data_IF_309541345229
#
_entry.id   IF_309541345229
#
_cell.length_a   1.000
_cell.length_b   1.000
_cell.length_c   1.000
_cell.angle_alpha   90.00
_cell.angle_beta   90.00
_cell.angle_gamma   90.00
#
_symmetry.space_group_name_H-M   'P 1'
#
loop_
_entity.id
_entity.type
_entity.pdbx_description
1 polymer ?
#
# COMPACT_ATOMS: atom_id res chain seq x y z
N UNK A 1 -51.83 -8.91 -53.22
CA UNK A 1 -51.54 -7.81 -52.20
C UNK A 1 -51.31 -8.69 -51.11
N UNK A 2 -49.84 -8.64 -50.91
CA UNK A 2 -48.77 -9.47 -50.02
C UNK A 2 -48.40 -7.81 -49.02
N UNK A 3 -48.98 -7.99 -48.03
CA UNK A 3 -47.96 -7.16 -46.85
C UNK A 3 -47.19 -7.95 -46.61
N UNK A 4 -46.00 -6.93 -47.18
CA UNK A 4 -44.54 -7.67 -46.11
C UNK A 4 -44.28 -6.79 -44.68
N UNK A 5 -45.02 -7.74 -43.58
CA UNK A 5 -44.63 -7.29 -42.07
C UNK A 5 -43.00 -7.12 -41.75
N UNK A 6 -42.41 -6.07 -42.16
CA UNK A 6 -40.83 -5.68 -41.50
C UNK A 6 -40.77 -6.00 -39.93
N UNK A 7 -40.49 -7.03 -39.97
CA UNK A 7 -39.92 -7.44 -38.19
C UNK A 7 -38.93 -6.52 -37.72
N UNK A 8 -39.48 -5.51 -37.44
CA UNK A 8 -38.16 -4.87 -36.30
C UNK A 8 -37.39 -5.45 -35.67
N UNK A 9 -36.23 -5.95 -36.12
CA UNK A 9 -35.70 -6.90 -35.18
C UNK A 9 -34.82 -5.65 -34.05
N UNK A 10 -35.37 -5.62 -32.95
CA UNK A 10 -34.88 -4.79 -31.65
C UNK A 10 -33.10 -5.43 -31.37
N UNK A 11 -32.16 -5.21 -32.69
CA UNK A 11 -31.09 -5.51 -31.78
C UNK A 11 -30.96 -4.40 -30.71
N UNK A 12 -30.74 -4.92 -29.50
CA UNK A 12 -30.45 -4.64 -28.17
C UNK A 12 -28.75 -4.37 -28.48
N UNK A 13 -28.06 -3.25 -28.08
CA UNK A 13 -26.58 -3.08 -28.54
C UNK A 13 -26.40 -4.31 -27.38
N UNK A 14 -25.01 -5.19 -27.40
CA UNK A 14 -24.53 -6.17 -27.08
C UNK A 14 -24.01 -5.55 -25.70
N UNK A 15 -23.98 -6.35 -24.88
CA UNK A 15 -23.99 -5.75 -23.27
C UNK A 15 -22.85 -6.43 -23.09
N UNK A 16 -21.72 -5.26 -22.74
CA UNK A 16 -20.64 -5.42 -22.21
C UNK A 16 -20.45 -5.71 -21.01
N UNK A 17 -19.70 -6.85 -20.50
CA UNK A 17 -19.54 -7.90 -19.40
C UNK A 17 -18.12 -7.62 -18.71
N UNK A 18 -17.75 -6.58 -17.90
CA UNK A 18 -16.65 -6.50 -17.31
C UNK A 18 -16.69 -7.50 -16.18
N UNK A 19 -15.01 -8.11 -16.17
CA UNK A 19 -15.24 -9.04 -14.13
C UNK A 19 -14.08 -7.91 -13.54
N UNK A 20 -14.17 -7.38 -12.37
CA UNK A 20 -13.57 -6.91 -11.63
C UNK A 20 -13.46 -7.33 -10.43
N UNK A 21 -11.36 -7.46 -10.61
CA UNK A 21 -10.85 -8.52 -9.28
C UNK A 21 -10.50 -7.51 -8.15
N UNK A 22 -10.79 -7.88 -6.73
CA UNK A 22 -10.33 -7.33 -5.21
C UNK A 22 -10.64 -7.86 -4.16
N UNK A 23 -10.65 -7.72 -3.10
CA UNK A 23 -10.88 -8.17 -2.12
C UNK A 23 -12.17 -7.50 -1.89
N UNK A 24 -13.01 -8.23 -1.27
CA UNK A 24 -14.41 -8.10 -1.03
C UNK A 24 -15.05 -9.08 0.37
N UNK A 25 -13.91 -8.50 1.60
CA UNK A 25 -14.36 -9.03 2.80
C UNK A 25 -14.94 -7.66 3.21
N UNK A 26 -15.70 -8.20 4.40
CA UNK A 26 -16.82 -7.57 5.15
C UNK A 26 -17.66 -6.67 5.01
N UNK A 27 -17.17 -4.98 5.38
CA UNK A 27 -17.86 -3.52 4.62
C UNK A 27 -17.28 -3.12 3.71
N UNK A 28 -15.87 -3.55 3.39
CA UNK A 28 -15.15 -3.16 1.92
C UNK A 28 -15.88 -3.82 0.61
N UNK A 29 -16.04 -5.11 1.18
CA UNK A 29 -16.69 -5.78 -0.24
C UNK A 29 -18.50 -5.43 -0.43
N UNK A 30 -19.13 -5.05 1.08
CA UNK A 30 -20.51 -4.54 0.64
C UNK A 30 -20.09 -3.09 -0.05
N UNK A 31 -19.72 -2.48 0.50
CA UNK A 31 -18.94 -1.13 -0.41
C UNK A 31 -18.91 -0.99 -1.76
N UNK A 32 -17.95 -1.63 -1.85
CA UNK A 32 -17.40 -1.85 -3.36
C UNK A 32 -18.89 -3.05 -4.05
N UNK A 33 -20.00 -3.58 -4.02
CA UNK A 33 -20.85 -4.24 -4.46
C UNK A 33 -21.97 -3.50 -4.83
N UNK A 34 -22.40 -2.14 -4.05
CA UNK A 34 -22.96 -1.05 -3.98
C UNK A 34 -22.24 -0.27 -4.79
N UNK A 35 -21.06 0.36 -4.36
CA UNK A 35 -20.53 1.44 -5.96
C UNK A 35 -20.22 0.82 -7.50
N UNK A 36 -20.25 -0.96 -7.28
CA UNK A 36 -20.35 -1.22 -8.63
C UNK A 36 -22.33 -1.23 -9.44
N UNK A 37 -22.79 -1.56 -8.50
CA UNK A 37 -24.24 -1.73 -8.92
C UNK A 37 -24.81 -0.26 -9.40
N UNK A 38 -24.43 0.69 -8.95
CA UNK A 38 -24.98 2.36 -9.20
C UNK A 38 -23.73 3.21 -10.83
N UNK A 39 -22.54 2.36 -10.91
CA UNK A 39 -21.93 2.24 -11.74
C UNK A 39 -23.04 1.89 -12.91
N UNK A 40 -23.38 0.59 -13.07
CA UNK A 40 -24.28 -0.35 -13.99
C UNK A 40 -25.79 0.64 -14.15
N UNK A 41 -26.01 1.05 -13.10
CA UNK A 41 -27.16 2.12 -13.14
C UNK A 41 -26.98 3.49 -14.07
N UNK A 42 -26.25 3.62 -13.82
CA UNK A 42 -25.20 4.60 -14.52
C UNK A 42 -25.13 4.47 -16.45
N UNK A 43 -24.78 3.23 -16.98
CA UNK A 43 -24.13 3.05 -17.62
C UNK A 43 -24.85 1.87 -17.89
N UNK A 44 -26.55 1.81 -18.75
CA UNK A 44 -26.84 0.21 -18.79
C UNK A 44 -26.28 -0.49 -19.89
N UNK A 45 -25.44 -0.35 -20.55
CA UNK A 45 -24.92 -1.52 -21.21
C UNK A 45 -24.02 -1.78 -20.97
N UNK A 46 -23.18 -1.78 -19.83
CA UNK A 46 -22.03 -2.50 -19.02
C UNK A 46 -22.95 -3.05 -17.61
N UNK A 47 -22.45 -4.11 -17.49
CA UNK A 47 -22.42 -5.25 -16.64
C UNK A 47 -21.18 -5.37 -15.60
N UNK A 48 -21.49 -4.99 -14.58
CA UNK A 48 -19.90 -5.77 -13.91
C UNK A 48 -19.98 -6.56 -12.80
N UNK A 49 -19.13 -7.76 -13.53
CA UNK A 49 -18.92 -9.00 -12.43
C UNK A 49 -17.83 -9.09 -11.27
N UNK A 50 -18.24 -8.74 -10.10
CA UNK A 50 -17.32 -9.03 -9.03
C UNK A 50 -16.55 -10.33 -9.19
N UNK A 51 -15.38 -10.50 -9.10
CA UNK A 51 -14.36 -11.70 -9.01
C UNK A 51 -13.63 -11.47 -7.70
N UNK A 52 -13.84 -12.71 -6.90
CA UNK A 52 -13.14 -12.42 -5.70
C UNK A 52 -11.70 -13.01 -5.54
N UNK A 53 -11.08 -12.50 -4.96
CA UNK A 53 -9.37 -12.94 -4.69
C UNK A 53 -9.17 -12.94 -3.43
N UNK A 54 -8.41 -14.16 -3.12
CA UNK A 54 -8.00 -13.86 -1.68
C UNK A 54 -7.62 -12.94 -1.31
N UNK A 55 -7.58 -12.61 0.23
CA UNK A 55 -7.21 -10.89 1.01
C UNK A 55 -5.93 -11.25 0.87
N UNK A 56 -5.57 -12.00 1.65
CA UNK A 56 -3.36 -12.24 1.74
C UNK A 56 -3.18 -11.79 0.16
N UNK A 57 -2.42 -10.99 0.73
CA UNK A 57 -1.98 -10.07 -0.82
C UNK A 57 -0.77 -11.28 -1.31
N UNK A 58 -0.05 -11.96 -0.84
CA UNK A 58 1.13 -12.99 -1.85
C UNK A 58 0.32 -13.94 -2.50
N UNK A 59 -1.42 -14.56 -1.65
CA UNK A 59 -1.76 -15.33 -2.43
C UNK A 59 -2.51 -14.75 -3.66
N UNK A 60 -3.02 -13.37 -3.37
CA UNK A 60 -3.83 -12.56 -4.91
C UNK A 60 -2.68 -12.16 -5.88
N UNK A 61 -1.65 -11.75 -5.32
CA UNK A 61 0.00 -11.82 -6.09
C UNK A 61 0.16 -12.85 -7.45
N UNK A 62 0.23 -14.18 -6.66
CA UNK A 62 0.69 -15.75 -7.65
C UNK A 62 -0.34 -15.70 -8.00
N UNK A 63 -1.85 -15.51 -7.83
CA UNK A 63 -3.05 -15.77 -8.60
C UNK A 63 -2.53 -14.84 -9.76
N UNK A 64 -3.11 -13.49 -9.41
CA UNK A 64 -2.75 -12.71 -10.86
C UNK A 64 -1.64 -13.09 -11.69
N UNK A 65 -0.51 -13.23 -11.56
CA UNK A 65 0.59 -14.02 -12.28
C UNK A 65 0.52 -15.03 -12.70
N UNK A 66 -0.11 -15.77 -12.05
CA UNK A 66 -0.56 -17.38 -13.11
C UNK A 66 -1.64 -16.85 -14.34
N UNK A 67 -2.57 -15.93 -13.71
CA UNK A 67 -3.43 -15.18 -14.82
C UNK A 67 -2.55 -14.99 -15.92
N UNK A 68 -2.21 -13.49 -15.97
CA UNK A 68 -1.36 -12.77 -16.70
C UNK A 68 -0.03 -13.33 -17.73
N UNK A 69 0.38 -14.73 -16.81
CA UNK A 69 1.18 -15.17 -17.46
C UNK A 69 0.58 -16.31 -18.46
N UNK A 70 -0.92 -16.70 -17.94
CA UNK A 70 -1.20 -17.38 -19.12
C UNK A 70 -2.37 -16.53 -20.44
N UNK A 71 -2.24 -15.29 -20.53
CA UNK A 71 -2.37 -14.26 -20.81
C UNK A 71 -3.74 -14.34 -20.63
N UNK A 72 -4.39 -14.62 -19.72
CA UNK A 72 -6.18 -14.66 -19.47
C UNK A 72 -6.70 -13.00 -19.53
N UNK A 73 -7.85 -12.72 -20.29
CA UNK A 73 -8.03 -11.44 -20.65
C UNK A 73 -9.37 -11.41 -19.47
N UNK A 74 -9.90 -11.87 -18.63
CA UNK A 74 -10.34 -11.87 -17.68
C UNK A 74 -9.69 -11.90 -15.75
N UNK A 75 -9.63 -11.15 -15.04
CA UNK A 75 -10.06 -10.06 -14.52
C UNK A 75 -10.13 -9.12 -15.67
N UNK A 76 -10.95 -7.80 -16.30
CA UNK A 76 -10.17 -6.67 -16.73
C UNK A 76 -10.06 -5.61 -16.05
N UNK A 77 -10.44 -5.59 -14.80
CA UNK A 77 -9.54 -4.80 -14.14
C UNK A 77 -9.27 -5.86 -12.81
N UNK A 78 -7.92 -4.71 -12.46
CA UNK A 78 -6.79 -5.84 -11.07
C UNK A 78 -6.60 -4.39 -9.73
N UNK A 79 -7.45 -5.33 -8.65
CA UNK A 79 -6.85 -3.95 -7.40
C UNK A 79 -5.45 -4.85 -7.47
N UNK A 80 -4.16 -4.21 -7.77
CA UNK A 80 -2.71 -4.02 -7.58
C UNK A 80 -2.98 -3.64 -6.07
N UNK A 81 -1.54 -4.14 -5.04
CA UNK A 81 -1.19 -3.40 -4.51
C UNK A 81 -0.53 -2.26 -5.00
N UNK A 82 0.54 -1.46 -4.27
CA UNK A 82 1.10 0.02 -4.15
C UNK A 82 2.40 -0.65 -4.60
N UNK A 83 3.22 -1.94 -4.38
CA UNK A 83 4.58 -1.98 -4.82
C UNK A 83 4.17 -3.13 -6.21
N UNK A 84 2.79 -3.67 -6.69
CA UNK A 84 3.05 -4.15 -7.22
C UNK A 84 2.95 -3.97 -9.65
N UNK A 85 2.58 -2.68 -8.88
CA UNK A 85 2.37 -1.83 -10.27
C UNK A 85 3.67 -1.87 -11.06
N UNK A 86 4.81 -1.79 -11.03
CA UNK A 86 5.78 -1.86 -12.04
C UNK A 86 6.21 -2.85 -12.36
N UNK A 87 6.62 -3.97 -11.31
CA UNK A 87 6.58 -5.13 -12.03
C UNK A 87 5.52 -5.52 -13.20
N UNK A 88 4.13 -5.85 -12.64
CA UNK A 88 2.94 -5.51 -13.93
C UNK A 88 3.02 -4.73 -15.19
N UNK A 89 3.86 -3.89 -14.96
CA UNK A 89 3.84 -2.87 -16.19
C UNK A 89 4.84 -3.21 -17.01
N UNK A 90 5.89 -3.64 -16.12
CA UNK A 90 7.30 -4.16 -16.73
C UNK A 90 7.58 -5.64 -17.26
N UNK A 91 6.09 -6.85 -17.05
CA UNK A 91 6.07 -7.73 -17.58
C UNK A 91 4.94 -7.72 -18.93
N UNK A 92 4.55 -6.36 -19.14
CA UNK A 92 3.57 -5.93 -20.21
C UNK A 92 2.01 -6.72 -19.72
N UNK A 93 1.56 -6.92 -18.40
CA UNK A 93 0.73 -7.69 -18.09
C UNK A 93 -0.67 -6.85 -17.71
N UNK A 94 -0.39 -5.12 -17.80
CA UNK A 94 -1.67 -3.80 -17.18
C UNK A 94 -0.94 -2.85 -18.50
N UNK A 95 -1.72 -2.28 -18.77
CA UNK A 95 -2.02 -1.28 -19.90
C UNK A 95 -1.79 0.27 -19.82
N UNK A 96 -0.73 1.00 -20.12
CA UNK A 96 -0.59 1.72 -19.88
C UNK A 96 -1.81 2.90 -19.90
N UNK A 97 -2.26 3.95 -18.86
CA UNK A 97 -3.64 4.87 -18.88
C UNK A 97 -2.90 6.20 -19.24
N UNK A 98 -2.31 6.51 -19.79
CA UNK A 98 -1.48 7.48 -20.41
C UNK A 98 -2.72 7.83 -22.09
N UNK A 99 -2.53 7.27 -22.85
CA UNK A 99 -4.17 7.10 -23.52
C UNK A 99 -5.23 7.42 -23.28
N UNK A 100 -5.80 7.51 -21.96
CA UNK A 100 -6.80 8.46 -21.05
C UNK A 100 -6.87 9.51 -20.87
N UNK A 101 -5.43 10.00 -20.99
CA UNK A 101 -5.47 11.55 -20.15
C UNK A 101 -5.72 11.46 -18.99
N UNK A 102 -5.66 10.46 -17.24
CA UNK A 102 -6.12 10.53 -16.48
C UNK A 102 -5.44 12.00 -16.20
N UNK A 103 -6.67 12.43 -14.87
CA UNK A 103 -6.23 13.90 -14.22
C UNK A 103 -5.16 13.60 -13.41
N UNK A 104 -3.77 12.98 -13.76
CA UNK A 104 -3.31 12.52 -12.31
C UNK A 104 -2.53 13.77 -11.04
N UNK A 105 -2.60 14.53 -11.55
CA UNK A 105 -2.34 15.67 -10.79
C UNK A 105 -3.50 16.17 -10.03
N UNK A 106 -4.48 15.49 -9.85
CA UNK A 106 -5.64 15.72 -8.49
C UNK A 106 -5.25 14.60 -7.77
N UNK A 107 -4.22 13.79 -7.63
CA UNK A 107 -3.32 12.92 -6.85
C UNK A 107 -2.80 13.27 -6.00
N UNK A 108 -2.59 12.76 -4.85
CA UNK A 108 -1.26 12.59 -4.03
C UNK A 108 -0.11 12.04 -4.71
N UNK A 109 1.14 13.19 -4.87
CA UNK A 109 2.07 12.96 -5.80
C UNK A 109 3.13 11.77 -5.37
N UNK A 110 2.85 11.09 -4.14
CA UNK A 110 3.76 9.90 -3.90
C UNK A 110 2.90 8.61 -4.47
N UNK A 111 1.29 8.62 -4.45
CA UNK A 111 1.17 7.62 -4.93
C UNK A 111 0.73 7.54 -6.83
N UNK A 112 0.57 8.33 -7.29
CA UNK A 112 1.27 8.85 -8.66
C UNK A 112 2.55 8.17 -9.25
N UNK A 113 3.52 8.52 -8.38
CA UNK A 113 4.90 8.18 -8.42
C UNK A 113 4.98 5.99 -8.13
N UNK A 114 4.50 5.71 -7.15
CA UNK A 114 4.18 4.46 -7.19
C UNK A 114 3.44 3.70 -8.34
N UNK A 115 2.58 4.26 -9.24
CA UNK A 115 2.07 3.88 -10.32
C UNK A 115 2.58 4.06 -11.44
N UNK A 116 3.93 4.91 -11.42
CA UNK A 116 4.30 5.21 -12.85
C UNK A 116 5.67 3.98 -12.72
N UNK A 117 5.75 3.81 -14.03
CA UNK A 117 6.93 3.26 -14.62
C UNK A 117 7.37 3.22 -15.85
N UNK A 118 8.84 3.38 -16.34
CA UNK A 118 9.33 3.98 -17.37
C UNK A 118 8.33 5.25 -17.95
N UNK A 119 8.54 6.15 -17.29
CA UNK A 119 7.50 7.99 -17.52
C UNK A 119 5.90 7.59 -17.97
N UNK A 120 5.63 6.27 -17.91
CA UNK A 120 4.05 6.41 -18.03
C UNK A 120 3.37 5.61 -16.51
N UNK A 121 2.44 6.14 -16.94
CA UNK A 121 1.16 5.61 -15.80
C UNK A 121 0.34 4.46 -15.86
N UNK A 122 0.38 3.35 -15.47
CA UNK A 122 -0.33 2.12 -15.25
C UNK A 122 -1.79 1.77 -14.04
N UNK A 123 -2.07 2.61 -13.09
CA UNK A 123 -2.70 2.57 -12.58
C UNK A 123 -3.31 3.82 -11.72
N UNK A 124 -4.28 3.96 -11.40
CA UNK A 124 -5.21 4.89 -11.11
C UNK A 124 -4.94 4.60 -9.57
N UNK A 125 -4.83 5.39 -8.13
CA UNK A 125 -4.52 5.11 -6.77
C UNK A 125 -6.03 4.94 -6.14
N UNK A 126 -6.41 3.76 -5.60
CA UNK A 126 -8.01 3.96 -5.32
C UNK A 126 -8.19 4.75 -3.37
N UNK A 127 -7.18 3.71 -3.22
CA UNK A 127 -7.20 4.41 -1.73
C UNK A 127 -5.81 4.27 -1.25
N UNK A 128 -5.22 5.08 0.03
CA UNK A 128 -3.71 4.87 0.00
C UNK A 128 -4.12 4.50 1.79
N UNK A 129 -3.07 3.59 2.34
CA UNK A 129 -2.75 3.05 3.49
C UNK A 129 -1.33 3.74 3.81
N UNK A 130 -1.69 4.25 5.04
CA UNK A 130 0.19 4.89 5.17
C UNK A 130 0.22 4.63 7.25
N UNK A 131 1.57 3.68 7.04
CA UNK A 131 1.75 3.46 8.67
C UNK A 131 1.54 5.02 9.33
N UNK A 132 1.11 4.47 10.83
CA UNK A 132 0.52 5.47 11.61
C UNK A 132 1.50 5.11 13.04
N UNK A 133 1.96 6.13 13.32
CA UNK A 133 2.11 5.85 14.89
C UNK A 133 1.02 6.14 15.90
N UNK A 134 0.73 4.98 16.60
CA UNK A 134 -0.61 5.14 17.98
C UNK A 134 -0.13 5.37 19.15
N UNK A 135 -0.42 6.63 19.45
CA UNK A 135 -0.10 7.11 20.89
C UNK A 135 -1.79 6.95 22.20
N UNK A 136 -1.16 6.45 23.07
CA UNK A 136 -1.52 6.62 24.45
C UNK A 136 -1.88 7.97 24.97
N UNK A 137 -2.68 8.71 25.13
CA UNK A 137 -2.77 10.36 25.40
C UNK A 137 -3.26 10.47 26.72
N UNK A 138 -4.28 9.38 27.53
CA UNK A 138 -3.64 9.72 29.05
C UNK A 138 -2.27 9.01 29.01
N UNK A 139 -1.75 8.61 29.09
CA UNK A 139 -0.34 8.44 29.26
C UNK A 139 0.85 9.42 28.76
N UNK A 140 0.91 9.40 27.34
CA UNK A 140 1.66 10.32 26.65
C UNK A 140 1.13 11.47 26.14
N UNK A 141 0.52 12.51 26.57
CA UNK A 141 -0.39 13.82 26.23
C UNK A 141 0.08 14.48 24.90
N UNK A 142 1.76 14.49 24.53
CA UNK A 142 2.18 14.96 23.67
C UNK A 142 2.44 14.15 22.17
N UNK A 143 2.75 14.57 20.97
CA UNK A 143 3.20 13.65 20.58
C UNK A 143 4.83 13.87 20.43
N UNK A 144 5.38 12.30 20.75
CA UNK A 144 6.78 12.29 20.46
C UNK A 144 7.76 13.24 18.85
N UNK A 145 8.42 14.63 19.57
CA UNK A 145 9.58 14.94 18.73
C UNK A 145 9.99 14.41 17.85
N UNK A 146 10.66 12.89 18.48
CA UNK A 146 11.67 12.48 18.07
C UNK A 146 11.75 11.01 18.69
N UNK A 147 12.36 9.88 17.66
CA UNK A 147 12.59 8.44 18.86
C UNK A 147 13.36 8.54 20.03
N UNK A 148 14.00 9.71 20.36
CA UNK A 148 14.37 9.21 21.91
C UNK A 148 13.62 9.72 22.67
N UNK A 149 12.74 10.48 22.51
CA UNK A 149 11.22 11.22 23.45
C UNK A 149 10.18 10.22 23.63
N UNK A 150 10.29 9.41 22.15
CA UNK A 150 9.39 8.34 22.28
C UNK A 150 9.60 6.66 23.14
N UNK A 151 10.92 6.35 23.24
CA UNK A 151 11.78 5.53 24.05
C UNK A 151 11.50 6.27 25.74
N UNK A 152 11.91 7.55 25.62
CA UNK A 152 11.45 7.93 27.19
C UNK A 152 10.17 8.02 27.47
N UNK A 153 9.45 8.24 26.88
CA UNK A 153 7.54 8.01 27.24
C UNK A 153 7.15 7.26 27.44
N UNK A 154 7.49 5.95 26.75
CA UNK A 154 7.56 4.62 26.84
C UNK A 154 7.81 3.94 28.09
N UNK A 155 9.35 4.29 28.52
CA UNK A 155 9.70 4.03 29.67
C UNK A 155 9.25 4.32 30.85
N UNK A 156 8.86 5.79 30.81
CA UNK A 156 7.92 7.04 32.22
C UNK A 156 6.69 6.52 32.21
N UNK A 157 6.08 6.17 30.93
CA UNK A 157 4.49 5.36 30.94
C UNK A 157 4.77 3.65 31.61
N UNK A 158 5.41 2.99 31.13
CA UNK A 158 5.42 1.54 31.95
C UNK A 158 5.62 1.46 33.42
N UNK A 159 6.17 2.21 33.74
CA UNK A 159 7.18 2.78 35.34
C UNK A 159 5.72 3.30 35.93
N UNK A 160 4.51 3.50 35.44
CA UNK A 160 3.16 3.90 36.92
C UNK A 160 3.05 2.90 37.19
N UNK A 161 2.56 2.93 38.32
CA UNK A 161 1.50 2.16 39.10
C UNK A 161 0.36 1.62 37.82
N UNK A 162 0.40 -0.08 37.88
CA UNK A 162 -0.83 0.31 36.70
C UNK A 162 -0.24 0.02 35.59
N UNK A 163 0.90 0.17 34.59
CA UNK A 163 1.20 0.62 33.42
C UNK A 163 1.34 -0.05 32.56
N UNK A 164 1.07 0.08 31.49
CA UNK A 164 1.02 -0.77 29.99
C UNK A 164 2.37 -1.98 30.37
N UNK A 165 2.46 -2.84 30.12
CA UNK A 165 3.39 -3.99 29.83
C UNK A 165 4.33 -3.30 29.05
N UNK A 166 4.21 -3.10 27.57
CA UNK A 166 4.76 -3.03 26.29
C UNK A 166 4.48 -0.89 26.33
N UNK A 167 5.89 -0.73 26.01
CA UNK A 167 6.42 0.50 25.16
C UNK A 167 5.56 1.16 24.34
N UNK A 168 6.88 0.37 22.96
CA UNK A 168 5.99 -0.30 21.69
C UNK A 168 6.04 -1.31 21.03
N UNK A 169 4.86 -1.51 20.24
CA UNK A 169 4.28 -2.92 19.66
C UNK A 169 4.52 -2.47 18.27
N UNK A 170 4.58 -3.59 17.22
CA UNK A 170 5.15 -3.39 15.68
C UNK A 170 4.89 -4.92 15.02
N UNK A 171 4.95 -4.59 13.83
CA UNK A 171 4.78 -6.25 12.90
C UNK A 171 6.52 -6.42 13.03
N UNK A 172 7.02 -7.43 13.65
CA UNK A 172 8.18 -8.25 13.19
C UNK A 172 8.01 -9.72 12.98
N UNK A 173 7.75 -10.22 12.53
CA UNK A 173 7.35 -11.78 11.32
C UNK A 173 7.82 -11.50 10.33
N UNK A 174 8.48 -12.22 10.19
CA UNK A 174 9.21 -12.14 8.67
C UNK A 174 8.30 -12.06 7.54
N UNK A 175 7.53 -11.13 6.85
CA UNK A 175 6.83 -11.13 6.05
C UNK A 175 6.59 -9.37 5.58
N UNK A 176 6.26 -8.68 4.61
CA UNK A 176 5.94 -7.68 4.23
C UNK A 176 5.69 -6.33 5.62
N UNK A 177 4.84 -6.66 6.46
CA UNK A 177 4.88 -5.72 7.40
C UNK A 177 6.27 -5.30 7.99
N UNK A 178 7.00 -6.21 7.97
CA UNK A 178 8.37 -5.98 8.70
C UNK A 178 9.28 -5.01 7.69
N UNK A 179 8.80 -4.90 6.40
CA UNK A 179 9.87 -4.08 5.36
C UNK A 179 9.04 -2.83 5.33
N UNK A 180 7.56 -2.72 5.93
CA UNK A 180 7.02 -1.49 6.01
C UNK A 180 7.14 -0.60 7.25
N UNK A 181 7.12 -1.39 8.65
CA UNK A 181 7.93 -0.80 9.45
C UNK A 181 9.63 0.09 9.51
N UNK A 182 10.27 -1.27 8.81
CA UNK A 182 11.77 -1.06 8.72
C UNK A 182 12.16 0.42 7.76
N UNK A 183 11.11 0.87 6.58
CA UNK A 183 11.30 1.92 5.79
C UNK A 183 10.49 2.83 6.98
N UNK A 184 10.20 3.41 7.62
CA UNK A 184 9.55 4.03 8.78
C UNK A 184 10.35 4.43 9.37
N UNK A 185 11.68 3.59 10.31
CA UNK A 185 12.78 3.93 10.90
C UNK A 185 14.12 4.45 9.57
N UNK A 186 14.35 3.42 8.66
CA UNK A 186 14.79 3.95 7.52
C UNK A 186 14.98 5.68 7.46
N UNK A 187 13.53 5.86 6.97
CA UNK A 187 13.28 7.09 7.00
C UNK A 187 13.79 8.03 7.94
N UNK A 188 13.57 7.87 9.46
CA UNK A 188 13.48 8.37 10.47
C UNK A 188 14.78 8.51 10.63
N UNK A 189 16.15 7.88 9.93
CA UNK A 189 17.48 7.99 9.96
C UNK A 189 17.83 8.87 8.56
N UNK A 190 17.07 8.89 7.77
CA UNK A 190 17.42 9.93 7.03
C UNK A 190 18.42 8.49 5.85
N UNK A 191 17.59 7.34 6.25
CA UNK A 191 18.76 6.52 4.94
C UNK A 191 16.87 5.93 3.79
N UNK A 192 17.91 5.24 2.87
CA UNK A 192 16.74 4.66 1.48
C UNK A 192 17.39 3.35 1.45
N UNK A 193 16.89 2.50 0.75
CA UNK A 193 16.59 1.08 0.55
C UNK A 193 17.69 1.18 -1.28
N UNK A 194 17.32 2.22 -1.67
CA UNK A 194 17.98 2.53 -3.48
C UNK A 194 18.14 4.05 -3.28
N UNK A 195 18.99 4.42 -4.07
CA UNK A 195 19.24 5.48 -3.98
C UNK A 195 18.22 6.44 -5.69
N UNK A 196 18.48 7.39 -5.92
CA UNK A 196 17.93 8.45 -7.07
C UNK A 196 17.96 7.34 -8.18
N UNK A 197 19.10 6.78 -8.40
CA UNK A 197 20.13 5.99 -9.87
C UNK A 197 19.57 4.50 -9.33
N UNK A 198 18.94 4.20 -8.29
CA UNK A 198 18.67 3.03 -8.67
C UNK A 198 19.77 1.97 -7.63
N UNK A 199 20.68 2.72 -7.05
CA UNK A 199 22.15 2.14 -6.70
C UNK A 199 21.13 1.45 -4.89
N UNK A 200 21.93 0.57 -4.91
CA UNK A 200 22.15 -0.17 -3.21
C UNK A 200 22.37 0.54 -2.30
N UNK A 201 21.50 1.19 -1.44
CA UNK A 201 22.03 1.96 -0.30
C UNK A 201 21.70 1.48 1.11
N UNK A 202 21.20 0.63 1.51
CA UNK A 202 20.58 -0.35 2.16
C UNK A 202 21.28 -0.64 3.48
N UNK A 203 22.92 -0.45 2.98
CA UNK A 203 24.26 -0.51 4.06
C UNK A 203 24.78 0.44 4.63
N UNK A 204 24.23 1.84 3.95
CA UNK A 204 24.57 2.99 4.64
C UNK A 204 24.55 3.32 6.00
N UNK A 205 25.62 3.87 6.94
CA UNK A 205 25.12 4.06 8.23
C UNK A 205 24.07 4.49 8.83
N UNK A 206 23.01 5.32 7.94
CA UNK A 206 21.61 5.65 8.65
C UNK A 206 20.89 4.52 8.88
N UNK A 207 21.17 3.40 7.75
CA UNK A 207 20.09 2.00 7.86
C UNK A 207 20.79 1.16 8.81
N UNK A 208 22.05 1.18 8.89
CA UNK A 208 22.79 0.51 9.87
C UNK A 208 21.81 0.79 11.42
N UNK A 209 21.84 2.31 11.59
CA UNK A 209 21.55 2.92 12.89
C UNK A 209 20.04 2.70 13.02
N UNK A 210 19.06 2.54 11.88
CA UNK A 210 17.67 2.36 11.83
C UNK A 210 17.45 0.66 12.37
N UNK A 211 18.58 -0.25 11.76
CA UNK A 211 18.49 -1.28 12.14
C UNK A 211 18.44 -1.94 13.80
N UNK A 212 19.27 -1.01 14.31
CA UNK A 212 20.93 -1.19 15.71
C UNK A 212 19.01 -0.36 16.33
N UNK A 213 18.58 0.67 16.47
CA UNK A 213 17.62 1.07 17.19
C UNK A 213 16.07 0.01 17.25
N UNK A 214 15.78 -0.57 16.13
CA UNK A 214 14.77 -1.02 16.38
C UNK A 214 15.02 -2.69 17.16
N UNK A 215 16.62 -3.19 17.28
CA UNK A 215 17.28 -4.04 17.70
C UNK A 215 17.57 -3.68 19.46
N UNK A 216 17.46 -2.46 19.73
CA UNK A 216 17.41 -2.14 20.69
C UNK A 216 16.48 -1.52 21.20
N UNK A 217 15.54 -1.35 20.63
CA UNK A 217 14.02 -1.34 21.58
C UNK A 217 13.55 -3.46 21.98
N UNK A 218 14.28 -3.81 21.84
CA UNK A 218 13.87 -5.25 21.62
C UNK A 218 15.02 -5.53 23.45
N UNK A 219 16.39 -5.32 23.49
CA UNK A 219 17.29 -5.98 24.01
C UNK A 219 17.65 -4.96 24.81
N UNK A 220 18.12 -3.30 24.51
CA UNK A 220 18.76 -2.80 25.53
C UNK A 220 17.78 -1.70 26.38
N UNK A 221 16.93 -1.22 25.42
CA UNK A 221 15.48 -0.03 26.38
C UNK A 221 14.80 -1.11 26.78
N UNK A 222 13.97 -2.27 25.82
CA UNK A 222 12.99 -3.29 26.90
C UNK A 222 12.05 -2.74 26.77
N UNK A 223 11.96 -1.96 25.45
CA UNK A 223 10.14 -1.04 25.21
C UNK A 223 9.77 -1.74 24.30
N UNK A 224 10.17 -2.43 23.49
CA UNK A 224 9.47 -3.95 22.74
C UNK A 224 9.45 -4.91 23.35
N UNK A 225 8.17 -5.87 23.26
CA UNK A 225 8.79 -7.51 23.76
C UNK A 225 9.31 -8.08 22.57
N UNK A 226 9.64 -9.12 22.90
CA UNK A 226 10.48 -10.26 22.08
C UNK A 226 9.62 -11.17 21.08
N UNK A 227 8.37 -11.04 21.70
CA UNK A 227 6.86 -11.61 20.90
C UNK A 227 6.49 -10.81 19.27
N UNK A 228 6.85 -9.27 19.55
CA UNK A 228 7.19 -8.61 17.93
C UNK A 228 7.10 -9.58 16.92
N UNK A 229 8.64 -10.02 17.60
CA UNK A 229 9.59 -11.02 16.20
C UNK A 229 8.81 -11.86 15.64
N UNK A 230 6.90 -12.43 16.04
CA UNK A 230 6.37 -13.00 15.11
C UNK A 230 4.88 -12.58 15.06
N UNK A 231 4.91 -11.33 15.60
CA UNK A 231 3.24 -10.80 15.38
C UNK A 231 3.43 -10.34 13.91
N UNK A 232 1.90 -10.07 13.57
CA UNK A 232 1.73 -9.52 12.56
C UNK A 232 0.56 -7.85 13.45
N UNK A 233 -0.20 -7.74 12.12
CA UNK A 233 -0.78 -6.55 12.55
C UNK A 233 -2.08 -6.47 13.58
N UNK A 234 -2.52 -7.51 13.97
CA UNK A 234 -3.44 -7.95 14.88
C UNK A 234 -2.99 -8.08 16.14
N UNK A 235 -2.37 -9.30 16.20
CA UNK A 235 -1.72 -9.32 17.39
C UNK A 235 -1.04 -7.80 18.00
N UNK A 236 -0.61 -7.06 17.69
CA UNK A 236 -0.11 -5.20 17.66
C UNK A 236 -1.31 -4.97 18.15
N UNK A 237 -2.28 -4.54 17.21
CA UNK A 237 -3.63 -4.59 17.58
C UNK A 237 -4.41 -4.73 18.58
N UNK A 238 -4.37 -5.80 19.21
CA UNK A 238 -4.92 -6.33 20.21
C UNK A 238 -4.21 -6.06 21.29
N UNK A 239 -2.66 -5.77 21.39
CA UNK A 239 -2.18 -5.66 22.32
C UNK A 239 -2.42 -3.75 22.62
N UNK A 240 -2.63 -2.92 21.93
CA UNK A 240 -3.10 -1.91 22.43
C UNK A 240 -4.24 -1.49 22.56
N UNK A 241 -5.42 -2.16 21.93
CA UNK A 241 -6.77 -2.33 22.43
C UNK A 241 -7.28 -2.31 23.30
N UNK A 242 -6.26 -3.22 23.95
CA UNK A 242 -6.71 -4.00 25.65
C UNK A 242 -5.69 -3.00 26.36
N UNK A 243 -5.09 -1.89 26.04
CA UNK A 243 -3.93 -0.58 26.81
C UNK A 243 -3.05 -1.87 27.33
N UNK A 244 -1.96 -2.30 26.70
CA UNK A 244 -1.19 -3.29 27.63
C UNK A 244 0.22 -2.95 26.62
N UNK A 245 -0.31 -1.86 25.82
CA UNK A 245 0.99 -0.96 25.21
C UNK A 245 0.68 0.75 25.11
N UNK A 246 1.83 1.12 25.03
CA UNK A 246 1.72 2.81 25.31
C UNK A 246 1.63 3.38 23.69
N UNK A 247 2.82 2.63 22.74
CA UNK A 247 2.53 2.90 21.63
C UNK A 247 2.39 1.83 20.49
N UNK A 248 2.10 1.97 19.73
CA UNK A 248 1.53 1.17 18.64
C UNK A 248 1.94 1.38 16.84
N UNK A 249 2.93 0.78 15.89
CA UNK A 249 2.86 1.20 14.78
C UNK A 249 1.77 0.46 14.17
N UNK A 250 0.94 0.94 13.37
CA UNK A 250 -0.15 0.17 12.53
C UNK A 250 -0.69 0.94 11.41
N UNK A 251 -1.26 0.33 10.61
CA UNK A 251 -2.26 0.86 8.97
C UNK A 251 -3.35 1.86 10.25
N UNK A 252 -3.95 2.40 9.31
CA UNK A 252 -5.43 3.12 9.52
C UNK A 252 -6.39 2.31 9.77
N UNK A 253 -6.64 1.19 9.92
CA UNK A 253 -7.98 0.18 9.75
C UNK A 253 -8.39 0.03 11.31
N UNK A 254 -7.37 -0.09 12.08
CA UNK A 254 -7.58 -0.30 13.58
C UNK A 254 -8.34 0.81 14.20
N UNK A 255 -8.42 2.41 13.70
CA UNK A 255 -9.17 3.19 14.66
C UNK A 255 -10.54 2.88 14.58
N UNK A 256 -11.05 2.30 13.98
CA UNK A 256 -12.81 2.37 13.87
C UNK A 256 -12.89 1.15 15.31
N UNK A 257 -12.17 0.16 15.33
CA UNK A 257 -12.35 -1.29 16.73
C UNK A 257 -11.88 -0.42 17.65
N UNK A 258 -10.69 0.66 17.90
CA UNK A 258 -10.15 0.62 19.01
C UNK A 258 -11.12 2.02 19.36
N UNK A 259 -11.71 3.20 18.91
CA UNK A 259 -12.60 3.81 18.77
C UNK A 259 -14.20 3.39 19.52
N UNK A 260 -14.62 1.91 19.29
CA UNK A 260 -15.67 1.67 19.78
C UNK A 260 -15.35 1.17 21.35
N UNK A 261 -15.86 2.11 22.38
CA UNK A 261 -16.13 1.79 23.83
C UNK A 261 -16.68 0.41 24.16
N UNK A 262 -16.95 -0.01 23.62
CA UNK A 262 -17.79 -1.56 23.81
C UNK A 262 -16.44 -3.14 23.82
N UNK A 263 -15.17 -2.65 22.76
CA UNK A 263 -14.49 -3.31 21.83
C UNK A 263 -13.10 -3.06 23.33
N UNK A 264 -13.17 -1.83 23.19
CA UNK A 264 -11.56 -1.16 23.07
C UNK A 264 -11.86 -0.68 24.77
N UNK A 265 -10.46 -0.52 25.44
CA UNK A 265 -9.95 -0.06 26.36
C UNK A 265 -9.21 0.92 26.78
N UNK A 266 -8.66 1.77 25.46
CA UNK A 266 -8.28 2.54 24.75
C UNK A 266 -9.14 3.92 24.22
N UNK A 267 -10.59 3.34 23.54
CA UNK A 267 -11.20 4.40 23.46
C UNK A 267 -11.64 5.67 23.78
N UNK A 268 -11.06 6.76 22.65
CA UNK A 268 -11.41 7.96 23.22
C UNK A 268 -9.80 8.33 24.62
N UNK A 269 -9.20 7.77 24.33
CA UNK A 269 -7.73 8.27 24.44
C UNK A 269 -6.38 7.68 23.80
N UNK A 270 -6.31 7.87 22.73
CA UNK A 270 -5.32 7.67 21.53
C UNK A 270 -5.84 8.95 20.43
N UNK A 271 -4.23 8.74 20.13
CA UNK A 271 -4.13 9.60 18.77
C UNK A 271 -3.23 9.03 18.40
N UNK A 272 -3.19 9.47 16.62
CA UNK A 272 -2.58 9.22 15.44
C UNK A 272 -1.47 10.08 15.11
N UNK A 273 -0.01 9.58 14.45
CA UNK A 273 1.00 10.83 14.17
C UNK A 273 1.63 9.54 12.81
N UNK A 274 2.49 10.73 12.33
CA UNK A 274 3.67 10.09 11.17
C UNK A 274 4.25 9.55 11.78
N UNK A 275 4.98 8.37 11.85
CA UNK A 275 6.58 7.39 12.63
C UNK A 275 7.14 9.00 12.74
N UNK A 276 8.07 9.17 13.97
CA UNK A 276 8.61 10.51 14.38
C UNK A 276 10.11 10.69 13.75
N UNK A 277 10.88 11.57 13.64
CA UNK A 277 12.36 11.77 13.30
C UNK A 277 12.99 11.00 14.62
N UNK A 278 14.58 10.28 13.59
CA UNK A 278 14.96 9.99 14.80
C UNK A 278 16.02 10.88 15.83
N UNK A 279 15.69 12.53 15.21
CA UNK A 279 16.42 13.76 15.64
C UNK A 279 18.28 13.72 14.88
N UNK A 280 18.36 13.20 14.60
CA UNK A 280 19.66 12.86 13.58
C UNK A 280 19.86 13.82 12.42
N UNK A 281 20.64 14.32 11.88
CA UNK A 281 20.52 15.30 10.69
C UNK A 281 20.08 14.20 9.13
N UNK A 282 19.59 14.82 8.75
CA UNK A 282 18.52 13.73 7.18
C UNK A 282 17.40 12.93 7.70
N UNK A 283 16.91 12.98 9.18
CA UNK A 283 16.24 12.01 9.68
C UNK A 283 14.86 13.14 9.40
N UNK A 284 14.26 12.64 9.05
CA UNK A 284 12.42 13.50 8.63
C UNK A 284 11.31 12.43 9.40
N UNK A 285 10.06 12.77 10.00
CA UNK A 285 9.29 12.01 10.36
C UNK A 285 8.52 11.47 8.76
N UNK A 286 8.35 9.97 8.58
CA UNK A 286 7.80 9.49 7.26
C UNK A 286 6.69 8.20 7.86
N UNK A 287 6.10 8.17 6.98
CA UNK A 287 5.24 6.70 6.74
C UNK A 287 5.47 6.12 5.63
N UNK A 288 5.64 4.73 6.06
CA UNK A 288 5.24 3.80 4.79
C UNK A 288 4.37 3.80 3.91
N UNK A 289 3.72 4.34 2.97
CA UNK A 289 2.91 4.48 1.72
C UNK A 289 2.28 2.70 1.13
N UNK A 290 1.24 2.39 1.83
CA UNK A 290 0.61 1.41 1.30
C UNK A 290 -1.00 1.52 0.46
N UNK A 291 -1.56 0.94 0.48
CA UNK A 291 -2.96 1.27 -0.61
C UNK A 291 -3.18 0.04 -1.82
N UNK A 292 -4.25 0.37 -2.26
CA UNK A 292 -4.72 -0.50 -3.48
C UNK A 292 -4.33 0.67 -4.44
N UNK A 293 -4.21 -0.26 -5.80
CA UNK A 293 -4.58 0.54 -6.96
C UNK A 293 -5.81 -0.29 -8.35
N UNK A 294 -6.21 0.97 -8.84
CA UNK A 294 -6.89 -0.14 -9.84
C UNK A 294 -5.94 -0.18 -11.38
N UNK A 295 -5.90 -1.31 -12.35
CA UNK A 295 -5.82 -1.73 -13.21
C UNK A 295 -6.11 -2.06 -14.07
N UNK A 296 -5.98 -1.96 -15.66
CA UNK A 296 -6.63 -2.35 -16.94
C UNK A 296 -5.37 -3.85 -17.10
N UNK A 297 -6.38 -4.82 -17.29
CA UNK A 297 -5.40 -5.89 -17.25
C UNK A 297 -5.18 -6.33 -19.21
N UNK A 298 -3.86 -6.18 -19.98
CA UNK A 298 -2.99 -5.81 -20.81
C UNK A 298 -4.22 -6.74 -21.65
N UNK A 299 -4.84 -8.04 -21.72
CA UNK A 299 -5.08 -9.03 -22.33
C UNK A 299 -6.71 -8.55 -22.08
N UNK A 300 -7.39 -7.62 -21.56
CA UNK A 300 -9.27 -7.59 -21.67
C UNK A 300 -9.74 -6.72 -23.09
N UNK A 301 -10.57 -7.46 -23.69
CA UNK A 301 -11.15 -6.94 -24.47
C UNK A 301 -12.17 -6.20 -24.38
N UNK A 302 -12.03 -5.24 -23.24
CA UNK A 302 -13.14 -3.60 -22.88
C UNK A 302 -12.41 -2.83 -22.15
N UNK A 303 -10.78 -2.60 -22.76
CA UNK A 303 -10.20 -1.47 -22.15
C UNK A 303 -10.48 -0.35 -21.64
N UNK A 304 -12.00 0.17 -22.41
CA UNK A 304 -12.06 1.70 -22.33
C UNK A 304 -13.78 1.74 -21.75
N UNK A 305 -14.08 0.48 -21.70
CA UNK A 305 -14.94 0.18 -20.53
C UNK A 305 -14.53 0.28 -19.22
N UNK A 306 -13.14 -0.54 -18.85
CA UNK A 306 -12.69 -0.85 -17.84
C UNK A 306 -12.14 0.40 -17.26
N UNK A 307 -11.60 1.25 -18.36
CA UNK A 307 -11.38 2.58 -17.61
C UNK A 307 -12.29 3.76 -17.27
N UNK A 308 -13.82 3.62 -17.51
CA UNK A 308 -14.91 4.24 -17.55
C UNK A 308 -15.28 3.87 -15.80
N UNK A 309 -14.80 2.37 -15.07
CA UNK A 309 -15.01 2.21 -14.12
C UNK A 309 -14.04 2.57 -13.09
N UNK A 310 -12.72 2.12 -13.53
CA UNK A 310 -11.72 2.68 -12.36
C UNK A 310 -11.97 4.23 -12.36
N UNK A 311 -12.11 5.14 -13.62
CA UNK A 311 -12.09 6.66 -13.46
C UNK A 311 -13.74 7.01 -12.63
N UNK A 312 -14.75 5.94 -12.52
CA UNK A 312 -15.96 6.22 -11.56
C UNK A 312 -15.25 6.27 -10.09
N UNK A 313 -14.50 4.45 -9.96
CA UNK A 313 -14.49 4.29 -8.57
C UNK A 313 -13.54 5.21 -7.70
N UNK A 314 -12.32 6.14 -8.48
CA UNK A 314 -11.66 6.91 -8.19
C UNK A 314 -11.83 8.28 -8.14
N UNK A 315 -13.27 8.47 -8.81
CA UNK A 315 -13.83 9.86 -8.12
C UNK A 315 -14.13 10.16 -7.10
N UNK A 316 -14.18 12.16 -6.58
CA UNK A 316 -14.00 12.10 -5.31
C UNK A 316 -15.37 11.53 -4.49
N UNK A 317 -16.39 11.34 -4.96
CA UNK A 317 -17.70 11.44 -4.35
C UNK A 317 -17.46 9.81 -4.05
N UNK A 318 -16.74 8.75 -4.57
CA UNK A 318 -16.60 7.30 -4.59
C UNK A 318 -15.31 7.04 -3.62
N UNK A 319 -14.57 8.05 -3.42
CA UNK A 319 -13.22 8.35 -2.26
C UNK A 319 -13.84 8.61 -1.30
N UNK A 320 -14.60 9.51 -1.04
CA UNK A 320 -15.18 10.07 -0.11
C UNK A 320 -16.01 9.20 0.82
N UNK A 321 -17.20 8.23 0.30
CA UNK A 321 -17.90 6.98 0.71
C UNK A 321 -17.36 6.11 1.05
N UNK A 322 -15.91 5.82 0.47
CA UNK A 322 -14.83 4.54 1.42
C UNK A 322 -14.74 5.14 1.95
N UNK A 323 -13.71 6.72 2.39
CA UNK A 323 -13.75 7.48 3.60
C UNK A 323 -14.33 6.93 5.03
N UNK A 324 -15.62 7.32 4.40
CA UNK A 324 -16.73 7.36 5.45
C UNK A 324 -17.61 6.26 6.15
N UNK A 325 -17.41 5.08 5.16
CA UNK A 325 -17.97 3.67 5.47
C UNK A 325 -16.40 2.89 5.95
N UNK A 326 -15.61 2.76 4.85
CA UNK A 326 -14.31 1.83 6.11
C UNK A 326 -13.11 2.17 6.22
N UNK A 327 -13.00 3.62 6.42
CA UNK A 327 -12.16 4.38 6.71
C UNK A 327 -11.15 4.28 5.84
N UNK A 328 -10.85 4.62 4.71
CA UNK A 328 -9.86 4.28 3.86
C UNK A 328 -9.70 5.41 3.33
N UNK A 329 -8.18 5.86 3.56
CA UNK A 329 -7.71 7.42 2.92
C UNK A 329 -8.19 7.70 1.78
N UNK A 330 -8.66 8.69 1.03
CA UNK A 330 -8.82 9.33 -0.32
C UNK A 330 -7.48 9.34 -0.74
N UNK A 331 -7.12 8.95 -1.73
CA UNK A 331 -5.82 9.71 -2.58
C UNK A 331 -5.85 10.60 -3.41
N UNK A 332 -6.89 11.86 -3.10
CA UNK A 332 -7.06 13.08 -3.72
C UNK A 332 -6.89 14.34 -2.48
N UNK A 333 -5.85 15.28 -2.35
CA UNK A 333 -5.98 16.32 -1.29
C UNK A 333 -7.22 16.97 -1.19
N UNK A 334 -7.39 17.38 -2.62
CA UNK A 334 -8.70 18.26 -2.03
C UNK A 334 -9.70 17.78 -0.89
N UNK A 335 -10.35 16.30 -0.92
CA UNK A 335 -11.01 15.80 -0.38
C UNK A 335 -10.69 15.95 1.88
N UNK A 336 -9.35 16.33 2.07
CA UNK A 336 -8.98 16.61 3.41
C UNK A 336 -9.76 17.92 3.35
N UNK A 337 -10.36 19.23 2.55
CA UNK A 337 -11.20 19.89 3.29
C UNK A 337 -12.24 19.84 3.45
N UNK A 338 -12.95 18.84 2.89
CA UNK A 338 -14.18 18.12 2.67
C UNK A 338 -14.79 17.99 4.43
N UNK A 339 -15.83 18.52 4.81
CA UNK A 339 -16.78 18.56 6.08
C UNK A 339 -17.33 17.07 6.27
N UNK A 340 -17.53 16.65 5.17
CA UNK A 340 -18.18 15.15 4.64
C UNK A 340 -17.22 14.11 5.31
N UNK A 341 -15.79 14.03 5.25
CA UNK A 341 -15.07 13.43 5.31
C UNK A 341 -14.37 13.36 7.06
N UNK A 342 -14.43 14.61 7.64
CA UNK A 342 -14.04 15.44 8.77
C UNK A 342 -14.75 14.51 9.56
N UNK A 343 -16.20 14.65 9.37
CA UNK A 343 -17.32 14.39 10.44
C UNK A 343 -17.25 12.65 10.78
N UNK A 344 -16.76 11.83 9.70
CA UNK A 344 -16.62 10.56 9.58
C UNK A 344 -15.03 9.61 10.04
N UNK A 345 -14.27 10.28 10.10
CA UNK A 345 -12.81 10.00 10.52
C UNK A 345 -12.79 10.04 11.88
N UNK A 346 -12.46 8.83 12.82
CA UNK A 346 -12.48 8.80 14.18
C UNK A 346 -10.76 9.65 14.48
N UNK A 347 -9.96 10.04 13.82
CA UNK A 347 -8.81 10.67 14.21
C UNK A 347 -9.17 11.96 13.59
N UNK A 348 -8.62 13.08 13.88
CA UNK A 348 -8.21 14.34 13.34
C UNK A 348 -7.86 14.20 11.57
N UNK A 349 -8.36 14.86 10.94
CA UNK A 349 -8.40 14.75 9.24
C UNK A 349 -7.01 15.94 9.04
N UNK A 350 -6.71 16.58 9.87
CA UNK A 350 -5.24 17.20 9.64
C UNK A 350 -3.94 16.09 9.86
N UNK A 351 -4.07 15.16 11.02
CA UNK A 351 -3.49 14.09 10.97
C UNK A 351 -3.38 13.03 9.89
N UNK A 352 -4.25 12.58 9.62
CA UNK A 352 -4.85 11.73 8.42
C UNK A 352 -3.74 12.57 6.89
N UNK A 353 -4.18 13.40 6.84
CA UNK A 353 -3.43 14.10 5.86
C UNK A 353 -2.21 14.34 5.94
N UNK A 354 -1.46 14.81 6.98
CA UNK A 354 0.12 15.20 7.38
C UNK A 354 0.52 13.62 7.61
N UNK A 355 -0.04 12.37 7.72
CA UNK A 355 0.79 11.01 7.75
C UNK A 355 0.74 10.89 5.86
N UNK A 356 -0.45 11.07 5.18
CA UNK A 356 -0.13 10.58 3.50
C UNK A 356 1.11 11.61 3.04
N UNK A 357 0.96 12.79 3.22
CA UNK A 357 1.85 13.45 3.15
C UNK A 357 3.29 13.62 3.29
N UNK A 358 3.45 12.83 4.71
CA UNK A 358 5.47 12.44 4.70
C UNK A 358 4.99 10.64 4.40
N UNK A 359 4.02 10.35 3.39
CA UNK A 359 4.18 8.59 3.14
C UNK A 359 5.07 8.72 2.18
N UNK A 360 6.56 7.71 2.20
CA UNK A 360 7.49 7.43 1.40
C UNK A 360 7.07 6.11 0.99
N UNK A 361 7.04 6.25 -0.71
CA UNK A 361 7.23 4.55 -1.61
C UNK A 361 7.97 4.16 -1.01
N UNK A 362 7.87 2.79 -1.38
CA UNK A 362 8.46 1.85 -0.84
C UNK A 362 9.20 1.84 -2.08
N UNK A 363 10.63 0.86 -2.20
CA UNK A 363 11.40 1.10 -4.15
C UNK A 363 10.32 0.79 -4.69
N UNK A 364 10.38 1.35 -5.86
CA UNK A 364 9.26 1.61 -7.41
C UNK A 364 10.05 0.87 -8.40
N UNK A 365 10.27 -0.13 -8.30
CA UNK A 365 11.06 -1.31 -9.03
C UNK A 365 9.81 -2.82 -9.53
N UNK A 366 10.03 -3.09 -10.30
CA UNK A 366 9.65 -4.36 -11.35
C UNK A 366 10.11 -6.08 -10.09
N UNK A 367 11.47 -5.46 -9.66
CA UNK A 367 11.83 -6.43 -8.65
C UNK A 367 11.63 -6.36 -7.42
N UNK A 368 10.50 -5.76 -6.68
CA UNK A 368 10.39 -5.28 -5.40
C UNK A 368 9.89 -6.92 -4.42
N UNK A 369 9.11 -7.65 -5.35
CA UNK A 369 8.76 -9.07 -4.07
C UNK A 369 10.04 -9.66 -4.04
N UNK A 370 11.02 -9.99 -5.01
CA UNK A 370 11.94 -10.30 -4.20
C UNK A 370 13.42 -9.34 -3.69
N UNK A 371 13.06 -8.45 -3.86
CA UNK A 371 14.08 -7.36 -2.89
C UNK A 371 13.51 -6.95 -1.86
N UNK A 372 12.41 -7.41 -1.34
CA UNK A 372 11.46 -7.50 -0.27
C UNK A 372 12.29 -8.71 0.40
N UNK A 373 11.80 -9.83 -0.06
CA UNK A 373 11.83 -11.28 0.46
C UNK A 373 13.43 -11.49 0.95
N UNK A 374 14.68 -10.61 0.23
CA UNK A 374 15.89 -10.24 0.80
C UNK A 374 15.85 -9.96 2.13
N UNK A 375 15.24 -8.56 1.94
CA UNK A 375 15.52 -7.55 3.22
C UNK A 375 14.99 -8.55 4.63
N UNK A 376 13.76 -9.09 4.31
CA UNK A 376 12.76 -9.69 5.21
C UNK A 376 13.61 -11.06 5.94
N UNK A 377 14.37 -11.59 5.00
CA UNK A 377 15.73 -12.46 5.96
C UNK A 377 16.25 -11.72 6.35
N UNK A 378 17.32 -11.06 6.14
CA UNK A 378 18.25 -10.28 6.77
C UNK A 378 18.00 -9.34 7.40
N UNK A 379 16.73 -8.93 7.69
CA UNK A 379 16.18 -7.63 8.78
C UNK A 379 15.68 -8.91 10.14
N UNK A 380 15.39 -10.06 9.69
CA UNK A 380 14.80 -10.83 10.51
C UNK A 380 15.96 -11.25 11.78
N UNK A 381 17.23 -11.52 10.52
CA UNK A 381 18.05 -12.46 11.22
C UNK A 381 19.03 -11.10 12.30
N UNK A 382 19.13 -10.54 11.73
CA UNK A 382 19.49 -9.37 13.09
C UNK A 382 18.94 -8.94 14.37
N UNK A 383 17.33 -8.86 13.80
CA UNK A 383 16.30 -8.54 15.08
C UNK A 383 16.17 -10.14 16.50
N UNK A 384 16.59 -11.34 15.29
CA UNK A 384 16.55 -12.19 16.12
C UNK A 384 18.17 -12.44 16.95
N UNK A 385 19.14 -11.23 16.47
CA UNK A 385 20.26 -11.31 16.89
C UNK A 385 21.50 -13.11 16.11
N UNK A 386 20.53 -13.24 15.15
CA UNK A 386 21.62 -14.04 14.54
C UNK A 386 22.61 -13.49 13.60
N UNK A 387 22.62 -12.47 13.37
CA UNK A 387 23.89 -11.71 12.37
C UNK A 387 23.79 -10.21 13.44
N UNK A 388 24.97 -9.45 12.93
CA UNK A 388 24.98 -8.04 13.34
C UNK A 388 24.54 -6.98 12.44
N UNK A 389 23.56 -6.00 12.80
CA UNK A 389 22.81 -5.07 12.12
C UNK A 389 23.44 -4.56 10.39
N UNK A 390 24.89 -4.46 10.55
CA UNK A 390 25.73 -4.44 9.42
C UNK A 390 26.11 -5.35 8.78
N UNK A 391 26.20 -6.49 9.16
CA UNK A 391 26.69 -7.87 8.21
C UNK A 391 25.54 -7.79 7.78
N UNK A 392 23.94 -8.68 8.75
CA UNK A 392 23.26 -8.23 7.79
C UNK A 392 22.86 -7.59 6.96
N UNK A 393 22.78 -6.23 6.91
CA UNK A 393 22.27 -5.19 5.58
C UNK A 393 23.89 -5.11 4.44
N UNK A 394 24.94 -5.47 5.03
CA UNK A 394 25.44 -6.12 3.64
C UNK A 394 25.30 -7.07 2.82
N UNK A 395 25.14 -8.18 4.02
CA UNK A 395 24.58 -9.17 3.27
C UNK A 395 22.85 -9.24 2.33
N UNK A 396 22.55 -8.02 2.89
CA UNK A 396 20.97 -7.69 2.01
C UNK A 396 21.75 -7.14 0.36
N UNK A 397 22.53 -6.29 0.46
CA UNK A 397 23.23 -4.95 -0.11
C UNK A 397 23.49 -6.05 -1.40
N UNK A 398 24.67 -7.08 -0.95
CA UNK A 398 25.26 -7.94 -2.31
C UNK A 398 24.24 -8.91 -2.69
N UNK A 399 23.02 -9.24 -1.82
CA UNK A 399 22.43 -10.09 -2.57
C UNK A 399 21.49 -9.33 -3.53
N UNK A 400 21.36 -7.94 -3.33
CA UNK A 400 20.14 -7.40 -3.89
C UNK A 400 20.75 -6.23 -5.04
N UNK A 401 22.14 -6.61 -5.42
CA UNK A 401 23.10 -5.57 -6.36
C UNK A 401 23.31 -7.32 -7.37
N UNK A 402 23.74 -8.47 -6.73
CA UNK A 402 23.46 -9.75 -7.23
C UNK A 402 21.95 -9.79 -8.47
N UNK A 403 20.77 -9.37 -7.66
CA UNK A 403 19.44 -9.46 -8.03
C UNK A 403 19.39 -8.38 -8.96
N UNK A 404 19.90 -7.43 -9.41
CA UNK A 404 19.53 -6.21 -10.21
C UNK A 404 20.80 -6.35 -11.29
N UNK A 405 21.85 -6.81 -10.83
CA UNK A 405 23.01 -7.51 -11.95
C UNK A 405 22.10 -8.52 -13.03
N UNK A 406 21.83 -9.73 -12.72
CA UNK A 406 21.00 -11.18 -12.96
C UNK A 406 19.43 -10.01 -13.37
N UNK A 407 18.96 -9.55 -13.31
CA UNK A 407 17.81 -9.09 -14.10
C UNK A 407 17.79 -7.92 -15.36
N UNK A 408 18.81 -7.22 -15.32
CA UNK A 408 19.44 -6.36 -16.35
C UNK A 408 18.74 -4.93 -15.90
N UNK A 409 18.15 -4.98 -14.84
CA UNK A 409 17.40 -3.58 -14.02
C UNK A 409 18.10 -2.45 -13.93
N UNK A 410 19.82 -2.48 -14.40
CA UNK A 410 20.40 -1.22 -13.94
C UNK A 410 20.23 -0.77 -15.70
N UNK A 411 19.53 -1.04 -16.84
CA UNK A 411 19.19 -0.49 -17.90
C UNK A 411 17.96 0.03 -17.77
N UNK A 412 17.24 -0.75 -17.54
CA UNK A 412 15.82 -0.11 -16.95
C UNK A 412 15.87 1.46 -16.39
N UNK A 413 16.38 1.14 -15.03
CA UNK A 413 16.17 2.33 -13.89
C UNK A 413 17.53 3.17 -14.67
N UNK A 414 18.37 3.44 -15.64
CA UNK A 414 18.94 4.42 -16.10
C UNK A 414 18.31 4.72 -17.37
N UNK A 415 17.29 4.68 -17.65
CA UNK A 415 16.40 4.74 -18.99
C UNK A 415 17.14 4.29 -20.26
N UNK A 416 17.88 3.17 -19.89
CA UNK A 416 18.84 2.88 -21.23
C UNK A 416 18.10 1.99 -22.16
N UNK A 417 16.65 1.57 -21.94
CA UNK A 417 15.81 0.39 -22.72
C UNK A 417 14.47 1.27 -22.78
N UNK A 418 14.16 1.28 -23.58
CA UNK A 418 12.25 1.41 -23.81
C UNK A 418 11.74 0.12 -23.74
N UNK A 419 10.72 -0.28 -22.80
CA UNK A 419 10.21 -1.43 -23.41
C UNK A 419 9.57 -1.72 -24.22
N UNK A 420 9.78 -3.27 -24.78
CA UNK A 420 9.63 -3.63 -26.11
C UNK A 420 8.17 -3.39 -26.08
N UNK A 421 7.37 -2.59 -27.23
CA UNK A 421 6.05 -2.68 -27.76
C UNK A 421 5.72 -4.06 -27.96
N UNK A 422 4.62 -4.60 -27.61
CA UNK A 422 4.33 -5.83 -28.21
C UNK A 422 3.66 -6.34 -29.37
N UNK A 423 4.79 -6.92 -29.82
CA UNK A 423 4.90 -7.46 -31.50
C UNK A 423 3.31 -7.48 -32.02
N UNK A 424 2.48 -6.59 -32.50
CA UNK A 424 1.52 -7.12 -33.09
C UNK A 424 1.79 -7.97 -33.91
N UNK A 425 0.94 -8.68 -34.68
CA UNK A 425 0.79 -9.92 -34.83
C UNK A 425 0.59 -9.20 -36.44
N UNK A 426 1.75 -9.93 -37.54
CA UNK A 426 1.56 -9.24 -39.08
C UNK A 426 0.16 -10.51 -39.47
N UNK A 427 -0.59 -10.02 -40.07
CA UNK A 427 -1.65 -10.81 -40.90
C UNK A 427 -1.36 -10.69 -41.89
N UNK A 428 0.07 -11.44 -42.48
CA UNK A 428 0.21 -11.82 -44.09
C UNK A 428 -1.24 -12.56 -44.58
N UNK A 429 -1.22 -11.31 -45.71
CA UNK A 429 -2.29 -11.62 -46.96
C UNK A 429 -2.24 -12.78 -47.42
N UNK A 430 -2.86 -13.72 -47.34
CA UNK A 430 -2.77 -14.82 -48.92
C UNK A 430 -3.68 -14.43 -49.99
N UNK A 431 -3.42 -13.54 -51.08
CA UNK A 431 -3.91 -13.69 -52.45
C UNK A 431 -3.39 -15.24 -53.17
N UNK A 432 -4.38 -15.73 -53.26
CA UNK A 432 -4.52 -16.15 -54.63
C UNK A 432 -5.81 -17.66 -54.47
#
# INVERSE_FOLDING_TARGET
MFLGACARTNNKPAETVLKFSGSALGAEGTLVAKQLQRFMQLHPGIRVELQRTPDDANQRHQLYVQWLNARVGNPDILQLDVVWTPEFAAAGWVLPLTRFAPASSEFFPATITANTWAGQLYALPWFADVGLLYRRTDLVPNEPRNLGELVTDAKQAMARPGGPRFGIVWQGARYEGLITGFVEYLGAFGGRILDDSGRVVVNQPQAVRALQFMRDELYSSHIAPLDVLTWHEEEGRFAFQNGTAVFMRNWPYPVAAMSDKSQSRVAGKFAVSPFPASGEPGGHSTAALGGAQLAINAYSEHPDSAYRLIEYLTAPEQMLERGQAVGQYPTRPALYDDARLRSSLSIPLADARRAIESATPRPVTPIYTELSEILQIELHRALVRQAEPQDALNSAAKKIDALIERTGMQKLMAGEQKPAAPTGSSTAGHTE
#
